data_IF_178257331695
#
_entry.id   IF_178257331695
#
_cell.length_a   1.000
_cell.length_b   1.000
_cell.length_c   1.000
_cell.angle_alpha   90.00
_cell.angle_beta   90.00
_cell.angle_gamma   90.00
#
_symmetry.space_group_name_H-M   'P 1'
#
loop_
_entity.id
_entity.type
_entity.pdbx_description
1 polymer ?
#
# COMPACT_ATOMS: atom_id res chain seq x y z
N UNK A 1 5.65 10.84 3.39
CA UNK A 1 6.38 10.30 2.20
C UNK A 1 5.44 10.42 1.45
N UNK A 2 5.46 10.73 -0.26
CA UNK A 2 4.89 10.62 -0.94
C UNK A 2 4.43 9.63 -1.44
N UNK A 3 3.23 9.42 -1.43
CA UNK A 3 2.43 7.92 -1.79
C UNK A 3 1.80 7.70 -3.11
N UNK A 4 1.98 6.75 -4.08
CA UNK A 4 1.21 6.91 -5.22
C UNK A 4 0.61 5.07 -5.38
N UNK A 5 -0.21 4.97 -5.41
CA UNK A 5 -1.40 4.09 -5.14
C UNK A 5 -1.80 3.20 -6.63
N UNK A 6 -1.51 1.84 -6.62
CA UNK A 6 -2.95 1.28 -8.03
C UNK A 6 -3.45 -0.23 -6.94
N UNK A 7 -4.45 0.16 -7.47
CA UNK A 7 -5.49 -0.93 -6.78
C UNK A 7 -6.05 -1.93 -7.75
N UNK A 8 -5.82 -2.82 -7.95
CA UNK A 8 -6.54 -3.98 -9.01
C UNK A 8 -7.51 -4.88 -8.01
N UNK A 9 -8.86 -5.00 -8.04
CA UNK A 9 -9.85 -5.84 -7.02
C UNK A 9 -10.38 -6.79 -8.14
N UNK A 10 -10.02 -7.72 -7.69
CA UNK A 10 -10.42 -9.14 -8.63
C UNK A 10 -11.78 -9.83 -8.20
N UNK A 11 -12.65 -10.87 -8.20
CA UNK A 11 -13.24 -11.33 -7.61
C UNK A 11 -12.61 -12.98 -6.47
N UNK A 12 -11.39 -12.81 -6.78
CA UNK A 12 -10.89 -13.52 -5.89
C UNK A 12 -9.61 -12.98 -4.66
N UNK A 13 -9.18 -11.94 -5.26
CA UNK A 13 -8.15 -11.10 -4.78
C UNK A 13 -8.34 -10.06 -5.10
N UNK A 14 -7.59 -9.44 -4.28
CA UNK A 14 -6.78 -7.69 -4.24
C UNK A 14 -5.63 -7.00 -4.53
N UNK A 15 -5.13 -6.91 -5.58
CA UNK A 15 -3.83 -6.78 -5.61
C UNK A 15 -3.64 -4.95 -4.98
N UNK A 16 -2.84 -4.73 -4.19
CA UNK A 16 -2.39 -3.44 -3.74
C UNK A 16 -0.92 -2.93 -4.32
N UNK A 17 -0.59 -1.71 -4.89
CA UNK A 17 1.01 -1.38 -5.08
C UNK A 17 0.90 0.14 -4.37
N UNK A 18 2.00 -0.10 -3.91
CA UNK A 18 2.64 1.40 -3.07
C UNK A 18 3.75 2.07 -3.47
N UNK A 19 4.00 2.97 -3.69
CA UNK A 19 4.99 3.40 -4.37
C UNK A 19 5.30 4.58 -3.77
N UNK A 20 6.70 4.92 -3.83
CA UNK A 20 6.88 6.81 -3.16
C UNK A 20 7.37 7.60 -4.26
N UNK A 21 7.50 6.85 -5.44
CA UNK A 21 7.26 7.97 -6.46
C UNK A 21 6.49 7.65 -7.88
N UNK A 22 6.71 8.75 -8.43
CA UNK A 22 5.34 8.77 -9.92
C UNK A 22 5.69 7.91 -10.70
N UNK A 23 4.27 7.26 -10.68
CA UNK A 23 4.05 6.39 -11.60
C UNK A 23 2.82 6.29 -12.62
N UNK A 24 2.77 6.24 -14.03
CA UNK A 24 1.74 6.62 -15.02
C UNK A 24 0.31 6.17 -14.21
N UNK A 25 0.49 4.95 -13.87
CA UNK A 25 -0.57 3.88 -13.63
C UNK A 25 -1.39 3.93 -12.19
N UNK A 26 -0.93 5.01 -11.26
CA UNK A 26 -1.01 5.01 -10.14
C UNK A 26 -1.24 6.04 -9.99
N UNK A 27 -2.30 5.95 -8.69
CA UNK A 27 -3.09 7.34 -8.40
C UNK A 27 -2.41 8.20 -7.30
N UNK A 28 -1.91 9.10 -7.07
CA UNK A 28 -1.44 10.12 -5.76
C UNK A 28 -2.39 10.23 -4.76
N UNK A 29 -1.84 9.43 -3.60
CA UNK A 29 -2.44 9.63 -2.60
C UNK A 29 -2.25 10.80 -1.49
N UNK A 30 -1.53 11.20 -1.60
CA UNK A 30 -0.83 12.43 -1.18
C UNK A 30 0.48 12.24 -0.01
N UNK A 31 1.00 13.37 0.70
CA UNK A 31 2.03 13.15 1.11
C UNK A 31 1.23 12.23 3.02
N UNK A 32 1.88 10.99 2.85
CA UNK A 32 1.31 10.39 4.44
C UNK A 32 2.32 9.99 5.29
N UNK A 33 2.27 10.07 6.92
CA UNK A 33 3.19 10.06 7.30
C UNK A 33 3.06 8.52 7.92
N UNK A 34 3.75 8.31 8.69
CA UNK A 34 3.90 6.73 8.80
C UNK A 34 3.17 5.86 9.46
N UNK A 35 1.82 6.98 10.65
CA UNK A 35 0.60 6.77 11.17
C UNK A 35 -0.28 6.35 10.12
N UNK A 36 -0.38 7.42 9.08
CA UNK A 36 -1.51 7.27 8.08
C UNK A 36 -0.82 6.38 7.25
N UNK A 37 -0.13 6.10 7.14
CA UNK A 37 0.11 4.37 5.95
C UNK A 37 -0.04 3.16 6.86
N UNK A 38 -0.01 3.30 8.08
CA UNK A 38 -0.35 2.36 8.93
C UNK A 38 -1.97 2.07 8.89
N UNK A 39 -2.58 3.16 9.12
CA UNK A 39 -4.07 3.02 8.83
C UNK A 39 -4.97 3.04 7.41
N UNK A 40 -3.73 3.29 6.35
CA UNK A 40 -3.87 2.95 5.35
C UNK A 40 -4.32 1.17 4.54
N UNK A 41 -2.57 0.67 5.29
CA UNK A 41 -2.41 -1.01 5.64
C UNK A 41 -3.58 -1.56 6.21
N UNK A 42 -3.88 -0.86 7.41
CA UNK A 42 -5.22 -1.45 8.16
C UNK A 42 -6.41 -1.83 7.27
N UNK A 43 -6.80 -0.82 6.40
CA UNK A 43 -7.87 -0.68 5.15
C UNK A 43 -7.81 -1.82 4.45
N UNK A 44 -6.78 -2.26 3.93
CA UNK A 44 -6.85 -3.14 2.95
C UNK A 44 -6.50 -4.76 3.62
N UNK A 45 -6.30 -4.67 4.88
CA UNK A 45 -6.17 -5.82 5.16
C UNK A 45 -6.00 -5.68 6.59
N UNK A 46 -7.34 -6.07 7.71
CA UNK A 46 -7.16 -5.51 9.11
C UNK A 46 -6.29 -6.56 9.76
N UNK A 47 -5.54 -7.70 9.23
CA UNK A 47 -4.74 -8.42 10.06
C UNK A 47 -2.82 -8.34 9.57
N UNK A 48 -2.72 -7.54 9.00
CA UNK A 48 -1.44 -7.27 8.04
C UNK A 48 -0.20 -6.50 9.11
N UNK A 49 0.83 -7.30 9.20
CA UNK A 49 2.03 -6.30 9.63
C UNK A 49 2.42 -4.98 9.30
N UNK A 50 1.76 -4.11 9.90
CA UNK A 50 2.03 -2.98 9.31
C UNK A 50 3.48 -2.50 10.14
N UNK A 51 3.81 -2.25 10.78
CA UNK A 51 5.27 -1.94 11.41
C UNK A 51 6.43 -2.84 10.47
N UNK A 52 5.94 -3.94 10.40
CA UNK A 52 6.92 -4.58 9.02
C UNK A 52 7.22 -3.96 7.39
N UNK A 53 5.60 -3.85 6.99
CA UNK A 53 5.27 -3.67 5.95
C UNK A 53 5.41 -1.70 5.76
N UNK A 54 5.56 -1.60 6.77
CA UNK A 54 5.86 0.27 6.88
C UNK A 54 7.66 0.16 7.02
N UNK A 55 7.82 -0.53 7.47
CA UNK A 55 9.58 -1.03 6.98
C UNK A 55 9.63 -1.20 5.63
N UNK A 56 9.32 -1.81 4.92
CA UNK A 56 9.97 -2.29 4.06
C UNK A 56 9.14 -1.28 2.42
N UNK A 57 8.30 -0.75 2.61
CA UNK A 57 8.25 0.64 1.96
C UNK A 57 9.57 1.33 2.01
N UNK A 58 9.02 1.97 2.98
CA UNK A 58 10.62 3.02 3.62
C UNK A 58 11.84 2.49 3.28
N UNK A 59 12.41 1.46 2.84
CA UNK A 59 13.45 1.00 2.77
C UNK A 59 13.86 0.70 1.33
N UNK A 60 12.67 0.43 0.56
CA UNK A 60 12.58 -0.31 -0.90
C UNK A 60 12.17 1.15 -1.78
N UNK A 61 11.41 1.62 -1.21
CA UNK A 61 10.64 2.77 -1.39
C UNK A 61 9.29 2.30 -2.79
N UNK A 62 8.65 0.74 -2.12
CA UNK A 62 7.71 0.70 -3.04
C UNK A 62 7.30 -0.61 -2.22
N UNK A 63 6.22 -0.91 -2.25
CA UNK A 63 5.11 -1.96 -1.56
C UNK A 63 4.11 -2.62 -2.17
N UNK A 64 4.45 -4.37 -2.64
CA UNK A 64 3.05 -4.80 -3.19
C UNK A 64 2.48 -5.71 -2.35
N UNK A 65 1.19 -5.77 -2.21
CA UNK A 65 0.25 -6.66 -1.42
C UNK A 65 -0.48 -7.59 -2.10
N UNK A 66 -0.55 -8.78 -2.20
CA UNK A 66 -1.54 -9.28 -2.39
C UNK A 66 -2.49 -10.11 -1.69
N UNK A 67 -3.55 -9.81 -1.61
CA UNK A 67 -5.08 -10.18 -0.24
C UNK A 67 -6.04 -10.93 -1.02
N UNK A 68 -6.00 -12.47 -0.67
CA UNK A 68 -6.96 -12.95 -0.84
C UNK A 68 -8.41 -12.06 -0.33
N UNK A 69 -9.29 -12.43 -0.77
CA UNK A 69 -11.01 -11.71 -0.81
C UNK A 69 -10.98 -13.03 -0.05
N UNK A 70 -11.88 -13.46 1.11
CA UNK A 70 -12.40 -14.26 2.29
C UNK A 70 -14.02 -14.50 1.79
#
# INVERSE_FOLDING_TARGET
>A
MQLWLYKEQTPTYLTVKLHCEEHSSYTYVGDLNEEEIKKLLLQFDPTIDTQKNLKLLSYYGYLHLFILNK
#
